data_IF_209842951563
#
_entry.id   IF_209842951563
#
_cell.length_a   1.000
_cell.length_b   1.000
_cell.length_c   1.000
_cell.angle_alpha   90.00
_cell.angle_beta   90.00
_cell.angle_gamma   90.00
#
_symmetry.space_group_name_H-M   'P 1'
#
loop_
_entity.id
_entity.type
_entity.pdbx_description
1 polymer ?
#
# COMPACT_ATOMS: atom_id res chain seq x y z
N UNK A 1 -3.85 -19.71 4.22
CA UNK A 1 -4.94 -19.28 3.23
C UNK A 1 -4.95 -18.08 3.36
N UNK A 2 -5.41 -17.23 4.74
CA UNK A 2 -6.08 -16.40 5.26
C UNK A 2 -5.32 -14.96 4.76
N UNK A 3 -3.93 -14.99 4.94
CA UNK A 3 -2.94 -13.62 4.52
C UNK A 3 -3.71 -12.87 3.36
N UNK A 4 -4.11 -13.38 2.38
CA UNK A 4 -3.96 -12.55 1.03
C UNK A 4 -5.50 -12.01 0.89
N UNK A 5 -6.23 -12.49 1.90
CA UNK A 5 -7.64 -11.62 1.90
C UNK A 5 -7.71 -10.48 2.73
N UNK A 6 -6.55 -10.20 3.60
CA UNK A 6 -6.77 -8.82 4.59
C UNK A 6 -5.59 -8.02 4.54
N UNK A 7 -5.15 -7.69 3.21
CA UNK A 7 -4.05 -6.86 2.85
C UNK A 7 -4.59 -6.51 1.50
N UNK A 8 -5.53 -6.37 0.94
CA UNK A 8 -5.68 -5.57 -0.47
C UNK A 8 -5.49 -4.09 -0.13
N UNK A 9 -4.41 -3.89 -0.05
CA UNK A 9 -4.14 -1.66 -0.39
C UNK A 9 -5.21 -1.64 -1.19
N UNK A 10 -6.12 -0.71 -0.70
CA UNK A 10 -6.74 0.03 -1.62
C UNK A 10 -5.83 1.00 -2.79
N UNK A 11 -6.84 0.93 -3.90
CA UNK A 11 -6.00 1.70 -5.00
C UNK A 11 -5.27 3.01 -4.84
N UNK A 12 -6.16 3.87 -3.84
CA UNK A 12 -5.78 5.05 -3.36
C UNK A 12 -4.48 4.91 -2.35
N UNK A 13 -4.66 3.58 -1.74
CA UNK A 13 -3.06 3.75 -1.07
C UNK A 13 -1.90 3.35 -1.65
N UNK A 14 -2.74 2.35 -2.71
CA UNK A 14 -1.19 1.94 -3.26
C UNK A 14 -0.47 3.14 -4.44
N UNK A 15 -1.70 4.52 -5.00
CA UNK A 15 -0.76 5.29 -5.42
C UNK A 15 -0.08 5.78 -4.75
N UNK A 16 -0.33 6.10 -3.39
CA UNK A 16 0.42 7.17 -2.37
C UNK A 16 1.80 6.10 -2.22
N UNK A 17 1.95 5.35 -2.05
CA UNK A 17 2.86 3.97 -1.72
C UNK A 17 4.03 4.14 -2.70
N UNK A 18 3.23 4.18 -3.91
CA UNK A 18 3.76 4.19 -5.10
C UNK A 18 4.38 5.68 -5.45
N UNK A 19 3.70 6.81 -5.01
CA UNK A 19 4.54 7.74 -5.17
C UNK A 19 5.44 7.92 -3.75
N UNK A 20 5.89 6.95 -2.80
CA UNK A 20 6.64 7.33 -1.83
C UNK A 20 7.98 6.53 -2.43
N UNK A 21 7.67 5.42 -3.11
CA UNK A 21 8.32 5.09 -3.48
C UNK A 21 9.32 5.09 -5.03
N UNK A 22 8.42 5.69 -5.70
CA UNK A 22 8.89 6.37 -6.92
C UNK A 22 10.00 7.87 -6.67
N UNK A 23 9.58 8.59 -5.39
CA UNK A 23 10.32 10.13 -4.92
C UNK A 23 11.36 10.12 -4.23
N UNK A 24 11.30 8.36 -3.57
CA UNK A 24 12.31 8.31 -2.38
C UNK A 24 13.04 7.29 -2.50
N UNK A 25 12.90 6.31 -3.58
CA UNK A 25 13.49 4.95 -3.75
C UNK A 25 15.25 5.13 -3.42
N UNK A 26 15.98 6.17 -3.37
CA UNK A 26 17.53 6.08 -3.07
C UNK A 26 17.28 6.20 -1.44
N UNK A 27 16.95 7.32 -0.95
CA UNK A 27 16.30 7.56 0.53
C UNK A 27 16.20 6.06 1.03
N UNK A 28 14.92 5.22 0.40
CA UNK A 28 14.36 4.06 1.24
C UNK A 28 15.57 3.44 1.16
N UNK A 29 16.53 2.90 0.44
CA UNK A 29 17.29 1.71 0.06
C UNK A 29 18.39 1.99 1.46
N UNK A 30 18.81 3.45 1.21
CA UNK A 30 19.54 3.61 2.94
C UNK A 30 18.91 3.83 4.42
N UNK A 31 17.28 4.07 3.73
CA UNK A 31 16.60 3.09 5.08
C UNK A 31 17.00 1.84 5.50
N UNK A 32 16.49 1.30 4.48
CA UNK A 32 16.31 -0.20 4.16
C UNK A 32 18.01 -0.87 5.30
N UNK A 33 18.71 -0.21 4.96
CA UNK A 33 20.02 -1.15 5.33
C UNK A 33 20.03 -0.07 6.36
N UNK A 34 19.85 0.80 6.89
CA UNK A 34 19.92 1.02 8.75
C UNK A 34 18.88 0.44 9.23
N UNK A 35 17.63 0.00 8.72
CA UNK A 35 16.99 -0.94 9.64
C UNK A 35 17.35 -2.41 9.93
N UNK A 36 18.07 -2.92 8.86
CA UNK A 36 18.64 -4.03 9.06
C UNK A 36 19.77 -4.16 9.57
N UNK A 37 20.60 -3.08 9.71
CA UNK A 37 21.57 -2.93 10.64
C UNK A 37 21.47 -2.80 12.04
N UNK A 38 20.17 -1.94 12.35
CA UNK A 38 19.31 -1.85 13.38
C UNK A 38 18.82 -3.41 14.30
N UNK A 39 18.28 -4.33 12.85
CA UNK A 39 17.74 -5.82 13.64
C UNK A 39 19.08 -6.80 13.78
N UNK A 40 19.89 -6.13 13.32
CA UNK A 40 21.11 -7.38 13.66
C UNK A 40 22.12 -6.89 14.77
N UNK A 41 21.81 -5.97 15.48
CA UNK A 41 22.24 -5.11 16.60
C UNK A 41 23.54 -4.49 16.82
N UNK A 42 23.50 -3.81 15.30
CA UNK A 42 24.63 -2.95 15.09
C UNK A 42 23.98 -1.23 15.79
N UNK A 43 24.33 -0.99 17.22
CA UNK A 43 24.09 0.24 17.61
C UNK A 43 25.04 1.28 17.39
N UNK A 44 24.37 2.33 16.45
CA UNK A 44 25.71 3.47 16.45
C UNK A 44 26.51 3.88 18.08
N UNK A 45 25.45 3.96 18.81
CA UNK A 45 26.16 3.80 20.22
C UNK A 45 27.52 2.69 20.52
N UNK A 46 27.30 2.01 20.09
CA UNK A 46 28.20 0.73 20.29
C UNK A 46 29.63 0.68 20.51
N UNK A 47 30.22 0.73 21.54
CA UNK A 47 31.57 1.42 21.35
C UNK A 47 32.55 0.03 21.94
N UNK A 48 33.57 -0.91 20.36
CA UNK A 48 33.92 -1.62 20.82
C UNK A 48 34.95 -1.41 21.01
N UNK A 49 35.51 -2.04 22.41
CA UNK A 49 36.38 -1.90 23.09
C UNK A 49 37.37 -3.01 22.47
N UNK A 50 38.56 -2.97 22.23
CA UNK A 50 39.67 -4.20 21.97
C UNK A 50 40.14 -4.37 23.39
N UNK A 51 39.18 -5.71 23.68
CA UNK A 51 39.59 -6.30 24.72
C UNK A 51 40.46 -7.52 24.12
N UNK A 52 41.76 -7.22 24.94
CA UNK A 52 42.86 -8.08 24.60
C UNK A 52 42.74 -9.73 25.01
N UNK A 53 42.48 -11.06 24.11
CA UNK A 53 42.21 -12.27 24.02
C UNK A 53 43.17 -12.85 25.61
N UNK A 54 42.33 -12.93 26.49
CA UNK A 54 42.66 -14.02 27.05
C UNK A 54 41.18 -15.21 26.91
N UNK A 55 41.82 -15.86 26.49
CA UNK A 55 40.73 -17.21 25.89
C UNK A 55 40.04 -17.63 27.16
N UNK A 56 38.88 -17.45 26.88
CA UNK A 56 37.70 -18.11 27.41
C UNK A 56 36.81 -17.45 26.23
N UNK A 57 36.22 -18.23 25.40
CA UNK A 57 35.12 -18.23 24.60
C UNK A 57 33.85 -18.50 25.75
N UNK A 58 33.30 -17.03 26.22
CA UNK A 58 31.96 -17.22 26.63
C UNK A 58 31.13 -17.07 25.49
N UNK A 59 30.30 -17.62 25.14
CA UNK A 59 28.72 -18.21 24.61
C UNK A 59 28.49 -16.59 24.21
N UNK A 60 28.78 -15.92 23.07
CA UNK A 60 28.20 -15.11 22.85
C UNK A 60 26.67 -14.73 23.68
N UNK A 61 26.81 -13.78 24.05
CA UNK A 61 24.98 -13.61 24.83
C UNK A 61 24.15 -13.86 24.21
N UNK A 62 23.50 -15.10 24.33
CA UNK A 62 22.30 -16.14 23.85
C UNK A 62 21.10 -14.68 23.58
N UNK A 63 20.85 -14.17 22.12
CA UNK A 63 19.87 -13.57 21.81
C UNK A 63 18.14 -14.08 22.76
N UNK A 64 18.50 -13.13 23.76
CA UNK A 64 18.08 -13.50 24.79
C UNK A 64 16.84 -12.42 25.59
N UNK A 65 15.58 -12.27 25.43
CA UNK A 65 14.27 -12.04 25.23
C UNK A 65 14.19 -10.04 24.48
N UNK A 66 14.86 -9.89 24.03
CA UNK A 66 14.81 -8.53 22.56
C UNK A 66 14.14 -9.21 21.61
N UNK A 67 13.94 -10.85 21.74
CA UNK A 67 13.60 -11.55 20.29
C UNK A 67 12.03 -11.27 20.29
N UNK A 68 11.37 -10.82 20.96
CA UNK A 68 10.12 -11.41 21.17
C UNK A 68 8.91 -10.20 20.70
N UNK A 69 9.62 -8.76 20.27
CA UNK A 69 9.00 -7.98 19.85
C UNK A 69 9.79 -7.65 18.60
N UNK A 70 8.29 -7.90 17.38
CA UNK A 70 8.82 -7.64 16.06
C UNK A 70 9.21 -6.03 15.95
N UNK A 71 10.33 -5.77 14.86
CA UNK A 71 10.59 -4.60 14.28
C UNK A 71 11.78 -3.95 15.09
N UNK A 72 12.53 -2.88 14.90
CA UNK A 72 13.47 -1.61 15.68
C UNK A 72 12.61 -0.93 16.34
N UNK A 73 13.51 -0.38 17.66
CA UNK A 73 13.03 0.87 18.66
C UNK A 73 12.99 2.20 17.70
N UNK A 74 11.76 2.92 17.46
CA UNK A 74 11.37 4.02 16.66
C UNK A 74 12.60 5.06 17.29
N UNK A 75 13.21 5.14 18.41
CA UNK A 75 13.71 6.38 18.82
C UNK A 75 15.39 5.92 18.14
N UNK A 76 15.79 4.89 18.38
CA UNK A 76 17.46 4.77 17.35
C UNK A 76 16.96 4.89 16.13
N UNK A 77 16.10 4.51 15.21
CA UNK A 77 15.73 4.63 14.18
C UNK A 77 15.71 5.94 13.79
N UNK A 78 14.93 6.91 14.53
CA UNK A 78 14.50 8.09 14.13
C UNK A 78 15.92 8.82 14.34
N UNK A 79 17.14 8.58 15.59
CA UNK A 79 18.63 9.16 15.37
C UNK A 79 19.10 8.86 14.39
N UNK A 80 19.25 7.83 13.65
CA UNK A 80 19.75 7.31 12.40
C UNK A 80 19.31 8.01 11.30
N UNK A 81 18.12 8.33 11.12
CA UNK A 81 17.30 9.06 10.04
C UNK A 81 17.84 10.64 9.43
N UNK A 82 17.69 10.86 11.17
CA UNK A 82 18.09 12.25 10.83
C UNK A 82 19.95 12.67 10.66
N UNK A 83 20.98 11.78 10.74
CA UNK A 83 21.91 11.93 10.13
C UNK A 83 21.84 11.59 8.81
N UNK A 84 21.31 10.70 8.41
CA UNK A 84 20.70 10.31 7.07
C UNK A 84 20.34 11.74 6.37
N UNK A 85 18.85 12.33 6.96
CA UNK A 85 18.28 13.17 6.07
C UNK A 85 19.66 14.08 5.39
N UNK A 86 20.09 14.75 6.70
CA UNK A 86 21.31 15.61 6.78
C UNK A 86 22.25 15.89 5.61
N UNK A 87 22.54 14.34 5.03
CA UNK A 87 23.44 14.56 4.30
C UNK A 87 23.16 14.11 2.99
N UNK A 88 22.07 13.50 2.90
CA UNK A 88 21.19 13.07 1.52
C UNK A 88 21.32 13.54 0.45
N UNK A 89 22.03 12.95 -0.84
CA UNK A 89 22.15 14.48 -1.98
C UNK A 89 21.05 14.23 -2.92
N UNK A 90 19.80 12.86 -2.49
CA UNK A 90 18.44 13.46 -3.67
C UNK A 90 17.47 13.44 -2.69
N UNK A 91 16.36 13.09 -2.98
CA UNK A 91 15.32 13.72 -2.71
C UNK A 91 14.93 12.82 -1.01
N UNK A 92 14.53 13.55 -0.10
CA UNK A 92 14.13 12.74 0.99
C UNK A 92 12.87 13.42 1.58
N UNK A 93 11.98 12.61 2.15
CA UNK A 93 11.05 13.45 2.74
C UNK A 93 11.37 14.12 4.15
N UNK A 94 10.35 15.49 4.45
CA UNK A 94 11.20 16.82 5.06
C UNK A 94 11.00 16.28 6.72
N UNK A 95 12.48 16.35 7.21
CA UNK A 95 12.92 15.69 8.45
C UNK A 95 12.00 15.94 10.07
N UNK A 96 11.03 17.27 9.81
CA UNK A 96 10.22 16.93 10.93
C UNK A 96 9.05 16.11 10.61
N UNK A 97 8.61 15.95 9.72
CA UNK A 97 7.29 15.07 9.26
C UNK A 97 8.08 13.96 9.49
N UNK A 98 8.88 13.49 8.92
CA UNK A 98 9.75 11.94 9.52
C UNK A 98 9.96 11.43 11.21
N UNK A 99 10.22 12.62 11.51
CA UNK A 99 9.77 12.29 13.07
C UNK A 99 8.74 12.54 13.95
N UNK A 100 7.38 13.00 13.05
CA UNK A 100 6.34 12.80 13.51
C UNK A 100 5.75 11.38 13.00
N UNK A 101 5.68 11.12 12.34
CA UNK A 101 6.04 9.66 11.48
C UNK A 101 6.79 8.78 13.15
N UNK A 102 7.86 9.00 13.05
CA UNK A 102 8.15 8.10 14.42
C UNK A 102 7.66 8.34 16.02
N UNK A 103 7.05 9.78 16.33
CA UNK A 103 7.25 9.93 17.77
C UNK A 103 5.87 9.53 18.47
N UNK A 104 4.99 8.42 18.01
CA UNK A 104 4.36 7.87 18.58
C UNK A 104 4.60 6.54 18.70
N UNK A 105 5.40 6.11 18.02
CA UNK A 105 6.07 4.48 17.72
C UNK A 105 6.64 4.05 18.72
N UNK A 106 6.67 2.99 19.65
CA UNK A 106 8.06 2.23 20.09
C UNK A 106 8.82 1.84 19.66
N UNK A 107 8.15 0.66 18.75
CA UNK A 107 8.87 -0.09 17.63
C UNK A 107 8.29 -0.24 16.86
N UNK A 108 8.63 -0.36 15.35
CA UNK A 108 8.48 -0.50 13.98
C UNK A 108 9.34 -1.55 12.98
N UNK A 109 8.25 -2.12 12.41
CA UNK A 109 8.47 -2.98 11.16
C UNK A 109 8.89 -2.00 10.14
N UNK A 110 9.95 -1.97 9.04
CA UNK A 110 10.36 -1.47 8.05
C UNK A 110 8.80 -1.62 7.42
N UNK A 111 7.94 -1.93 6.67
CA UNK A 111 6.91 -2.58 6.30
C UNK A 111 6.18 -1.63 7.31
N UNK A 112 5.75 -1.53 8.33
CA UNK A 112 5.03 -0.43 9.42
C UNK A 112 5.64 0.93 8.72
N UNK A 113 6.80 1.37 8.93
CA UNK A 113 7.12 2.88 8.65
C UNK A 113 6.86 2.99 6.98
N UNK A 114 7.27 1.96 5.99
CA UNK A 114 6.83 2.49 4.79
C UNK A 114 5.23 3.15 4.56
N UNK A 115 4.13 2.30 5.35
CA UNK A 115 2.78 2.62 5.63
C UNK A 115 2.41 3.57 6.26
N UNK A 116 3.23 3.80 7.31
CA UNK A 116 2.63 5.04 8.09
C UNK A 116 3.64 6.38 7.38
N UNK A 117 4.55 6.21 6.08
CA UNK A 117 4.69 7.48 4.98
C UNK A 117 3.61 7.66 4.06
N UNK A 118 3.51 6.58 3.96
CA UNK A 118 2.03 6.76 2.69
C UNK A 118 0.95 7.43 2.97
N UNK A 119 0.99 6.72 4.66
CA UNK A 119 -0.64 7.42 4.80
C UNK A 119 -0.19 8.87 5.45
N UNK A 120 1.49 9.60 5.71
CA UNK A 120 1.29 11.01 6.15
C UNK A 120 0.65 11.81 5.54
N UNK A 121 0.12 12.97 5.75
CA UNK A 121 -0.64 13.89 5.23
C UNK A 121 0.00 14.87 4.72
N UNK A 122 0.84 14.98 5.65
CA UNK A 122 2.35 16.29 5.56
C UNK A 122 3.27 16.15 4.41
N UNK A 123 3.53 14.25 4.33
CA UNK A 123 4.58 14.14 3.36
C UNK A 123 4.07 13.71 1.89
N UNK A 124 2.76 13.87 1.71
CA UNK A 124 2.24 13.49 0.42
C UNK A 124 1.90 15.15 0.11
N UNK A 125 1.25 15.85 0.86
CA UNK A 125 1.09 17.23 0.23
C UNK A 125 2.60 17.89 0.17
N UNK A 126 3.55 17.75 0.83
CA UNK A 126 5.16 18.14 0.60
C UNK A 126 5.38 17.31 -0.80
N UNK A 127 5.02 16.48 -1.03
CA UNK A 127 5.82 15.71 -2.58
C UNK A 127 4.74 16.71 -3.66
N UNK A 128 3.27 16.75 -3.13
CA UNK A 128 2.46 17.17 -4.56
C UNK A 128 2.11 16.86 -5.53
N UNK A 129 2.62 15.87 -5.36
CA UNK A 129 2.30 14.80 -6.90
C UNK A 129 1.02 13.77 -7.10
N UNK A 130 0.51 13.67 -5.97
CA UNK A 130 -1.19 13.34 -5.96
C UNK A 130 -1.96 14.51 -5.59
N UNK A 131 -3.49 14.30 -5.70
CA UNK A 131 -4.28 15.21 -4.84
C UNK A 131 -4.19 14.96 -3.77
N UNK A 132 -5.22 15.41 -2.91
CA UNK A 132 -5.88 14.70 -1.17
C UNK A 132 -6.28 13.40 -1.74
N UNK A 133 -6.41 12.54 -0.51
CA UNK A 133 -7.02 11.59 -0.37
C UNK A 133 -8.34 11.40 -0.48
N UNK A 134 -9.44 12.58 -0.34
CA UNK A 134 -10.26 12.38 -0.23
C UNK A 134 -10.95 12.69 -2.06
N UNK A 135 -9.87 13.18 -2.90
CA UNK A 135 -10.45 13.74 -3.93
C UNK A 135 -9.92 13.22 -5.23
N UNK A 136 -8.91 12.13 -4.58
CA UNK A 136 -8.27 11.25 -5.77
C UNK A 136 -9.10 9.99 -6.26
N UNK A 137 -10.26 9.68 -6.04
CA UNK A 137 -11.31 9.01 -6.36
C UNK A 137 -12.91 9.68 -6.82
N UNK A 138 -12.86 11.74 -6.53
CA UNK A 138 -13.80 12.27 -6.87
C UNK A 138 -13.87 11.74 -8.47
N UNK A 139 -14.60 11.30 -8.92
CA UNK A 139 -15.49 11.71 -10.32
C UNK A 139 -17.10 12.25 -10.58
N UNK A 140 -17.22 13.90 -10.57
CA UNK A 140 -18.62 13.84 -10.79
C UNK A 140 -19.14 13.60 -11.94
N UNK A 141 -18.44 12.98 -13.07
CA UNK A 141 -19.46 12.50 -14.18
C UNK A 141 -19.65 11.46 -14.10
N UNK A 142 -19.47 10.30 -13.60
CA UNK A 142 -19.23 9.15 -13.13
C UNK A 142 -20.48 9.20 -12.16
N UNK A 143 -20.40 9.70 -10.92
CA UNK A 143 -21.39 9.66 -10.19
C UNK A 143 -22.95 9.96 -10.46
N UNK A 144 -22.75 11.59 -11.77
CA UNK A 144 -23.91 11.54 -12.07
C UNK A 144 -24.59 10.79 -13.23
N UNK A 145 -24.18 10.02 -13.71
CA UNK A 145 -24.43 9.24 -14.55
C UNK A 145 -25.12 7.86 -14.01
N UNK A 146 -24.09 7.13 -12.42
CA UNK A 146 -24.94 6.54 -12.02
C UNK A 146 -25.81 6.91 -11.15
N UNK A 147 -26.31 7.92 -10.73
CA UNK A 147 -27.58 8.66 -10.16
C UNK A 147 -28.68 8.54 -11.35
N UNK A 148 -28.38 8.65 -12.54
CA UNK A 148 -29.45 8.61 -13.67
C UNK A 148 -29.69 7.41 -13.76
N UNK A 149 -28.91 6.49 -13.81
CA UNK A 149 -29.12 5.08 -13.88
C UNK A 149 -29.90 4.24 -12.89
N UNK A 150 -29.95 4.63 -11.41
CA UNK A 150 -30.58 4.29 -10.57
C UNK A 150 -31.54 5.28 -10.70
N UNK A 151 -31.86 6.54 -11.16
CA UNK A 151 -33.36 7.17 -11.51
C UNK A 151 -34.15 6.37 -12.34
N UNK A 152 -33.52 5.58 -13.78
CA UNK A 152 -34.28 4.83 -14.03
C UNK A 152 -34.72 3.32 -13.66
N UNK A 153 -34.26 2.68 -12.85
CA UNK A 153 -34.86 1.79 -12.29
C UNK A 153 -35.80 1.73 -11.39
N UNK A 154 -37.23 1.86 -11.53
CA UNK A 154 -38.21 1.96 -10.58
C UNK A 154 -38.17 0.52 -9.68
N UNK A 155 -37.67 1.22 -8.00
CA UNK A 155 -37.43 0.08 -6.84
C UNK A 155 -36.25 -0.68 -6.68
N UNK A 156 -35.62 0.17 -7.14
CA UNK A 156 -33.94 -0.29 -6.56
C UNK A 156 -33.98 0.63 -5.22
N UNK A 157 -34.10 1.89 -4.78
CA UNK A 157 -33.87 3.01 -3.98
C UNK A 157 -34.74 3.00 -3.15
N UNK A 158 -35.09 1.50 -1.79
CA UNK A 158 -35.05 1.90 -0.60
C UNK A 158 -33.89 2.81 -0.13
N UNK A 159 -34.49 4.33 0.26
CA UNK A 159 -33.53 5.09 0.76
C UNK A 159 -33.10 4.50 2.33
N UNK A 160 -32.18 3.68 2.45
CA UNK A 160 -31.91 4.14 3.93
C UNK A 160 -31.21 5.06 4.39
N UNK A 161 -32.51 5.90 4.69
CA UNK A 161 -32.36 6.92 5.42
C UNK A 161 -31.86 6.23 7.14
N UNK A 162 -31.02 6.25 7.86
CA UNK A 162 -30.15 5.99 8.91
C UNK A 162 -30.85 7.08 10.04
N UNK A 163 -31.98 6.07 10.54
CA UNK A 163 -32.19 6.74 11.73
C UNK A 163 -32.67 6.08 13.16
N UNK A 164 -32.26 6.35 14.05
CA UNK A 164 -31.94 5.04 14.99
C UNK A 164 -33.21 4.83 15.44
N UNK A 165 -33.46 3.42 15.98
CA UNK A 165 -34.74 3.02 16.64
C UNK A 165 -36.19 2.88 16.24
N UNK A 166 -35.93 1.37 16.17
CA UNK A 166 -36.75 0.63 16.84
C UNK A 166 -37.47 -0.78 15.95
N UNK A 167 -37.46 -2.13 16.87
CA UNK A 167 -37.81 -2.93 16.56
C UNK A 167 -38.32 -4.14 15.60
N UNK A 168 -37.68 -5.43 15.69
CA UNK A 168 -38.97 -6.37 15.93
C UNK A 168 -39.21 -6.99 14.15
N UNK A 169 -38.68 -7.73 13.90
CA UNK A 169 -39.75 -9.36 12.77
C UNK A 169 -40.09 -9.06 11.70
N UNK A 170 -40.56 -10.34 10.67
CA UNK A 170 -39.33 -11.56 11.13
C UNK A 170 -38.90 -12.05 9.59
N UNK A 171 -38.39 -12.84 9.45
CA UNK A 171 -37.52 -13.19 8.09
C UNK A 171 -38.65 -13.67 7.26
N UNK A 172 -38.58 -13.47 5.75
CA UNK A 172 -39.57 -14.10 4.81
C UNK A 172 -38.43 -14.55 3.62
N UNK A 173 -38.25 -15.52 3.47
CA UNK A 173 -37.56 -16.18 2.37
C UNK A 173 -37.52 -15.55 1.28
N UNK A 174 -36.69 -15.77 0.57
CA UNK A 174 -36.44 -15.15 -0.64
C UNK A 174 -36.71 -15.82 -1.81
N UNK A 175 -38.00 -15.67 -3.13
CA UNK A 175 -38.45 -16.26 -3.89
C UNK A 175 -37.45 -16.74 -5.02
N UNK A 176 -36.69 -17.80 -5.39
CA UNK A 176 -35.72 -18.01 -6.46
C UNK A 176 -36.35 -17.36 -7.78
N UNK A 177 -35.90 -16.66 -7.96
CA UNK A 177 -35.82 -15.74 -9.15
C UNK A 177 -34.91 -16.23 -10.18
N UNK A 178 -34.69 -17.15 -11.10
CA UNK A 178 -33.56 -17.26 -12.40
C UNK A 178 -33.11 -15.44 -12.72
N UNK A 179 -32.24 -15.51 -12.81
CA UNK A 179 -31.55 -14.13 -13.50
C UNK A 179 -31.51 -14.64 -15.08
N UNK A 180 -32.53 -13.58 -15.93
CA UNK A 180 -31.73 -13.76 -16.93
C UNK A 180 -30.36 -12.59 -17.34
N UNK A 181 -29.20 -13.65 -17.40
CA UNK A 181 -28.06 -12.83 -17.42
C UNK A 181 -28.22 -12.93 -19.54
N UNK A 182 -28.45 -11.90 -19.79
CA UNK A 182 -27.84 -11.46 -21.46
C UNK A 182 -26.53 -11.06 -21.27
N UNK A 183 -25.06 -11.26 -21.86
CA UNK A 183 -24.12 -10.35 -21.72
C UNK A 183 -24.08 -9.34 -22.95
N UNK A 184 -23.71 -8.22 -22.38
CA UNK A 184 -23.91 -7.40 -23.08
C UNK A 184 -22.48 -6.96 -24.40
N UNK A 185 -22.60 -7.85 -24.86
CA UNK A 185 -21.54 -7.46 -25.93
C UNK A 185 -22.08 -6.39 -27.14
N UNK A 186 -21.74 -5.46 -27.06
CA UNK A 186 -22.04 -4.36 -28.41
C UNK A 186 -20.50 -4.71 -28.75
N UNK A 187 -20.84 -6.18 -29.71
CA UNK A 187 -19.69 -6.12 -30.89
C UNK A 187 -20.30 -4.84 -32.12
N UNK A 188 -19.93 -4.06 -32.21
CA UNK A 188 -20.15 -3.11 -33.70
C UNK A 188 -20.03 -3.56 -34.63
N UNK A 189 -21.08 -3.60 -35.43
CA UNK A 189 -21.01 -4.12 -36.65
C UNK A 189 -20.64 -3.18 -37.96
N UNK A 190 -18.54 -3.79 -37.92
CA UNK A 190 -18.35 -3.12 -39.10
C UNK A 190 -18.44 -4.52 -40.29
N UNK A 191 -19.39 -3.88 -41.74
CA UNK A 191 -19.63 -4.44 -42.50
C UNK A 191 -18.10 -4.15 -43.20
N UNK A 192 -17.36 -4.96 -43.29
CA UNK A 192 -16.02 -4.93 -44.11
C UNK A 192 -16.09 -6.54 -45.22
N UNK A 193 -16.33 -6.13 -46.57
CA UNK A 193 -16.46 -6.92 -47.18
C UNK A 193 -15.03 -7.31 -47.73
N UNK A 194 -14.74 -9.03 -47.05
CA UNK A 194 -13.66 -9.68 -47.26
C UNK A 194 -13.60 -10.46 -48.39
N UNK A 195 -13.49 -10.13 -49.87
CA UNK A 195 -13.52 -10.69 -50.70
C UNK A 195 -11.88 -10.66 -51.17
N UNK A 196 -11.90 -12.43 -51.15
CA UNK A 196 -10.42 -12.59 -51.77
C UNK A 196 -9.46 -13.88 -51.20
N UNK A 197 -9.81 -15.09 -51.85
CA UNK A 197 -9.20 -16.46 -51.11
C UNK A 197 -7.85 -16.20 -52.40
N UNK A 198 -6.87 -17.32 -51.54
CA UNK A 198 -5.91 -18.47 -52.64
C UNK A 198 -4.63 -18.01 -52.64
N UNK A 199 -3.93 -18.77 -51.92
CA UNK A 199 -2.29 -19.12 -52.72
C UNK A 199 -1.75 -19.44 -51.36
N UNK A 200 -0.91 -20.96 -51.28
CA UNK A 200 -0.69 -21.82 -51.62
C UNK A 200 0.98 -21.36 -51.45
N UNK A 201 1.62 -21.93 -50.30
CA UNK A 201 2.90 -21.82 -50.12
C UNK A 201 3.07 -23.39 -49.39
N UNK A 202 4.10 -24.40 -50.12
CA UNK A 202 4.70 -25.55 -49.94
C UNK A 202 5.98 -25.07 -50.11
N UNK A 203 7.30 -26.51 -49.34
CA UNK A 203 8.21 -26.46 -49.67
C UNK A 203 9.16 -25.53 -48.47
N UNK A 204 9.80 -26.41 -48.30
CA UNK A 204 10.78 -27.22 -47.83
C UNK A 204 11.53 -27.06 -46.92
N UNK A 205 12.58 -28.29 -46.73
CA UNK A 205 13.36 -28.56 -45.60
C UNK A 205 14.48 -28.10 -46.32
N UNK A 206 16.28 -27.71 -45.67
CA UNK A 206 17.43 -28.02 -45.34
C UNK A 206 17.90 -27.17 -44.04
#
# INVERSE_FOLDING_TARGET
>A
MDDAMDCLMSFSDFLFAFQIQFYYSEFLESVAAIYQDLLSGKNPNTVIVPTSSSGQHRPRPTLGEASMLEGVEASLFCQCLENLCDRHKYSCPPPALVKEVLSNVQRLTFYGFLVALSKHHGINQALGALPDKGDLMHDPALDEELERLLAQIPGLVNSVTAGPEASCLPARTPPRVGSPWRPLHHARKVDAESDGSTEETDESET
#
